data_IF_358331602146
#
_entry.id   IF_358331602146
#
_cell.length_a   1.000
_cell.length_b   1.000
_cell.length_c   1.000
_cell.angle_alpha   90.00
_cell.angle_beta   90.00
_cell.angle_gamma   90.00
#
_symmetry.space_group_name_H-M   'P 1'
#
loop_
_entity.id
_entity.type
_entity.pdbx_description
1 polymer ?
#
# COMPACT_ATOMS: atom_id res chain seq x y z
N UNK A 1 -11.14 -7.15 -3.40
CA UNK A 1 -10.37 -8.07 -3.90
C UNK A 1 -10.55 -8.17 -5.44
N UNK A 2 -11.18 -7.55 -6.27
CA UNK A 2 -11.23 -7.05 -7.84
C UNK A 2 -9.80 -7.41 -8.51
N UNK A 3 -9.17 -6.36 -7.71
CA UNK A 3 -7.22 -6.37 -8.19
C UNK A 3 -6.31 -6.71 -7.61
N UNK A 4 -7.03 -8.07 -6.94
CA UNK A 4 -5.84 -9.03 -6.03
C UNK A 4 -5.48 -9.98 -7.06
N UNK A 5 -4.13 -10.38 -6.76
CA UNK A 5 -3.36 -10.94 -7.70
C UNK A 5 -2.60 -10.33 -9.39
N UNK A 6 -3.18 -9.60 -9.06
CA UNK A 6 -2.37 -8.30 -10.55
C UNK A 6 -1.45 -8.12 -10.55
N UNK A 7 -0.79 -8.23 -9.26
CA UNK A 7 0.93 -7.56 -9.13
C UNK A 7 0.72 -6.06 -9.55
N UNK A 8 0.09 -5.56 -8.84
CA UNK A 8 0.30 -4.00 -8.88
C UNK A 8 1.13 -3.21 -8.71
N UNK A 9 2.07 -3.80 -7.55
CA UNK A 9 3.31 -3.15 -7.24
C UNK A 9 2.79 -1.77 -6.08
N UNK A 10 2.10 -2.09 -5.93
CA UNK A 10 1.27 -1.43 -4.48
C UNK A 10 2.54 -0.26 -3.92
N UNK A 11 2.88 1.10 -3.75
CA UNK A 11 3.65 1.36 -2.72
C UNK A 11 3.18 2.56 -2.05
N UNK A 12 3.23 3.12 -0.90
CA UNK A 12 3.23 4.02 -0.39
C UNK A 12 4.91 5.24 -0.13
N UNK A 13 4.33 6.70 -0.40
CA UNK A 13 5.36 7.58 0.20
C UNK A 13 5.51 7.17 1.98
N UNK A 14 6.57 7.88 2.20
CA UNK A 14 7.03 7.88 3.17
C UNK A 14 6.28 7.54 4.62
N UNK A 15 5.48 9.15 4.77
CA UNK A 15 4.23 9.56 5.25
C UNK A 15 3.38 8.75 5.45
N UNK A 16 2.63 8.01 4.57
CA UNK A 16 1.76 6.87 4.37
C UNK A 16 2.16 5.73 5.02
N UNK A 17 3.08 5.50 4.61
CA UNK A 17 3.94 4.06 5.01
C UNK A 17 4.14 3.93 6.52
N UNK A 18 4.45 4.90 6.85
CA UNK A 18 4.64 5.37 8.71
C UNK A 18 3.18 5.01 8.95
N UNK A 19 1.88 4.99 8.47
CA UNK A 19 0.56 5.16 9.02
C UNK A 19 -0.04 3.42 8.81
N UNK A 20 0.27 2.96 7.57
CA UNK A 20 0.24 1.51 7.27
C UNK A 20 0.86 0.75 8.30
N UNK A 21 2.43 0.57 8.82
CA UNK A 21 3.05 -0.08 9.37
C UNK A 21 2.37 0.20 10.94
N UNK A 22 2.19 1.51 11.32
CA UNK A 22 0.90 1.55 12.35
C UNK A 22 -0.40 0.70 12.48
N UNK A 23 -0.86 0.57 11.08
CA UNK A 23 -2.46 -0.06 11.28
C UNK A 23 -1.99 -1.61 11.32
N UNK A 24 -0.81 -1.93 10.67
CA UNK A 24 -0.29 -3.82 10.71
C UNK A 24 -0.40 -4.03 11.62
N UNK A 25 0.15 -3.27 13.03
CA UNK A 25 0.74 -3.38 13.99
C UNK A 25 -0.29 -3.34 14.98
N UNK A 26 -1.59 -2.67 14.95
CA UNK A 26 -2.79 -2.62 15.43
C UNK A 26 -3.13 -3.80 15.21
N UNK A 27 -2.73 -4.84 15.44
CA UNK A 27 -2.99 -6.57 15.04
C UNK A 27 -4.47 -6.68 14.99
N UNK A 28 -5.48 -6.74 16.13
CA UNK A 28 -6.74 -6.25 16.21
C UNK A 28 -7.51 -5.95 14.84
N UNK A 29 -6.88 -4.64 14.56
CA UNK A 29 -8.06 -4.02 13.75
C UNK A 29 -7.49 -4.39 12.29
N UNK A 30 -6.12 -4.95 12.13
CA UNK A 30 -5.70 -5.56 10.71
C UNK A 30 -6.60 -6.71 10.76
N UNK A 31 -6.44 -7.23 11.83
CA UNK A 31 -7.45 -8.78 11.26
C UNK A 31 -8.45 -8.63 10.91
N UNK A 32 -9.24 -8.05 11.98
CA UNK A 32 -10.77 -7.47 11.11
C UNK A 32 -10.72 -7.17 9.96
N UNK A 33 -9.86 -6.46 9.05
CA UNK A 33 -9.92 -5.60 7.98
C UNK A 33 -9.79 -6.98 6.86
N UNK A 34 -8.35 -7.93 7.58
CA UNK A 34 -8.12 -8.87 6.86
C UNK A 34 -9.48 -9.87 6.76
N UNK A 35 -9.97 -10.21 7.32
CA UNK A 35 -11.29 -11.01 7.76
C UNK A 35 -12.64 -10.54 6.66
N UNK A 36 -12.17 -9.07 6.73
CA UNK A 36 -14.01 -8.33 6.22
C UNK A 36 -13.53 -8.50 4.79
N UNK A 37 -12.30 -8.30 3.86
CA UNK A 37 -12.06 -7.77 2.75
C UNK A 37 -11.42 -8.95 2.17
N UNK A 38 -10.53 -9.82 2.88
CA UNK A 38 -9.24 -10.55 2.27
C UNK A 38 -9.93 -12.57 2.68
N UNK A 39 -11.03 -12.70 3.10
CA UNK A 39 -11.22 -14.10 3.65
C UNK A 39 -10.59 -14.54 4.46
N UNK A 40 -9.91 -13.71 5.55
CA UNK A 40 -9.37 -14.18 6.64
C UNK A 40 -7.53 -14.15 5.92
N UNK A 41 -7.51 -13.98 4.71
CA UNK A 41 -5.93 -14.07 4.21
C UNK A 41 -5.23 -12.63 4.80
N UNK A 42 -4.09 -13.00 5.55
CA UNK A 42 -3.84 -11.81 5.81
C UNK A 42 -2.88 -10.96 4.41
N UNK A 43 -2.52 -9.55 4.08
CA UNK A 43 -1.55 -8.78 3.54
C UNK A 43 -0.28 -9.07 3.92
N UNK A 44 0.58 -9.59 3.15
CA UNK A 44 1.89 -10.06 3.93
C UNK A 44 2.44 -8.56 3.99
N UNK A 45 3.27 -8.09 4.38
CA UNK A 45 4.21 -7.15 4.67
C UNK A 45 6.02 -7.59 4.16
N UNK A 46 5.85 -7.19 3.20
CA UNK A 46 7.80 -8.02 2.88
C UNK A 46 8.49 -6.61 2.28
N UNK A 47 9.19 -6.08 3.16
CA UNK A 47 9.99 -5.00 3.02
C UNK A 47 11.33 -5.64 2.38
N UNK A 48 11.56 -4.88 1.03
CA UNK A 48 13.23 -5.01 0.57
C UNK A 48 13.96 -3.61 1.11
N UNK A 49 15.44 -4.56 0.82
CA UNK A 49 16.46 -3.37 1.42
C UNK A 49 16.61 -2.21 0.51
N UNK A 50 16.61 -2.33 -1.17
CA UNK A 50 16.33 -1.31 -1.58
C UNK A 50 15.50 0.07 -1.85
N UNK A 51 15.50 0.66 -2.23
CA UNK A 51 14.43 2.31 -2.43
C UNK A 51 14.22 2.30 -3.63
N UNK A 52 13.23 1.93 -4.09
CA UNK A 52 12.11 2.24 -5.89
C UNK A 52 12.02 3.48 -5.70
N UNK A 53 12.79 4.02 -6.76
CA UNK A 53 12.31 5.50 -7.80
C UNK A 53 11.27 5.52 -8.85
N UNK A 54 10.50 4.42 -8.56
CA UNK A 54 9.52 4.17 -10.15
C UNK A 54 8.09 4.98 -10.63
N UNK A 55 8.21 5.71 -9.77
CA UNK A 55 6.78 6.52 -9.38
C UNK A 55 5.98 5.36 -8.81
N UNK A 56 5.76 4.26 -8.49
CA UNK A 56 5.16 3.85 -8.13
C UNK A 56 3.64 4.07 -6.59
N UNK A 57 4.11 5.19 -5.90
CA UNK A 57 3.83 5.94 -5.24
C UNK A 57 2.58 6.38 -5.81
N UNK A 58 2.53 7.40 -6.93
CA UNK A 58 1.30 7.92 -7.65
C UNK A 58 0.66 7.02 -8.12
N UNK A 59 1.05 6.11 -8.78
CA UNK A 59 0.12 4.78 -8.98
C UNK A 59 -0.34 4.15 -8.29
N UNK A 60 -0.24 4.16 -7.06
CA UNK A 60 -1.19 3.94 -5.91
C UNK A 60 -2.15 4.89 -5.74
N UNK A 61 -1.62 5.88 -5.61
CA UNK A 61 -2.49 6.89 -5.15
C UNK A 61 -4.03 6.99 -6.36
N UNK A 62 -3.52 6.97 -7.54
CA UNK A 62 -4.56 6.87 -9.02
C UNK A 62 -5.04 5.30 -8.68
N UNK A 63 -4.48 4.45 -8.61
CA UNK A 63 -5.44 3.09 -8.34
C UNK A 63 -6.45 3.33 -6.93
N UNK A 64 -6.06 4.05 -6.03
CA UNK A 64 -7.23 3.91 -4.73
C UNK A 64 -8.77 5.35 -5.21
N UNK A 65 -7.78 6.03 -5.94
CA UNK A 65 -8.60 7.29 -6.62
C UNK A 65 -9.74 6.68 -7.38
N UNK A 66 -9.31 5.71 -7.93
CA UNK A 66 -10.05 5.29 -9.32
C UNK A 66 -11.32 4.08 -8.78
N UNK A 67 -10.77 3.62 -7.52
CA UNK A 67 -12.03 2.90 -7.19
C UNK A 67 -12.78 3.84 -5.82
N UNK A 68 -12.53 4.84 -6.23
CA UNK A 68 -13.85 5.89 -5.29
C UNK A 68 -13.63 6.15 -3.67
N UNK A 69 -11.92 6.15 -3.69
CA UNK A 69 -11.40 6.36 -2.53
C UNK A 69 -11.00 8.07 -2.26
N UNK A 70 -11.89 8.30 -1.49
CA UNK A 70 -10.86 10.14 -1.18
C UNK A 70 -9.52 10.03 -1.17
N UNK A 71 -8.73 10.68 -2.18
CA UNK A 71 -6.86 10.45 -1.97
C UNK A 71 -7.11 11.52 -1.23
N UNK A 72 -6.05 11.90 -0.04
CA UNK A 72 -5.57 13.34 0.11
C UNK A 72 -4.47 13.68 -0.64
N UNK A 73 -4.23 14.68 -1.84
CA UNK A 73 -3.24 14.68 -3.30
C UNK A 73 -2.49 15.45 -2.24
N UNK A 74 -2.31 16.47 -1.34
CA UNK A 74 -1.15 17.18 -0.83
C UNK A 74 -0.24 16.34 -0.06
N UNK A 75 -0.92 15.01 0.50
CA UNK A 75 0.11 14.29 1.53
C UNK A 75 0.71 13.28 0.83
N UNK A 76 0.12 12.90 -0.44
CA UNK A 76 0.34 11.98 -1.61
C UNK A 76 1.42 12.32 -2.54
N UNK A 77 1.43 13.73 -2.80
CA UNK A 77 2.19 14.71 -3.50
C UNK A 77 3.54 15.02 -3.01
N UNK A 78 3.88 14.83 -1.79
CA UNK A 78 4.88 14.97 -0.93
C UNK A 78 5.65 14.47 -0.82
N UNK A 79 5.82 12.94 -1.53
CA UNK A 79 6.56 12.12 -1.70
C UNK A 79 6.55 11.24 -2.65
N UNK A 80 5.26 11.33 -3.63
CA UNK A 80 5.63 10.86 -4.85
C UNK A 80 6.89 10.36 -5.46
N UNK A 81 7.98 11.11 -5.46
CA UNK A 81 9.38 10.84 -6.12
C UNK A 81 10.13 9.98 -5.11
N UNK A 82 9.44 9.34 -4.05
CA UNK A 82 10.33 8.44 -2.97
C UNK A 82 10.00 7.29 -2.36
N UNK A 83 9.62 6.54 -3.99
CA UNK A 83 9.00 5.53 -3.21
C UNK A 83 9.88 4.64 -2.24
N UNK A 84 8.86 3.60 -1.69
CA UNK A 84 9.29 2.93 0.16
C UNK A 84 9.72 1.73 -0.68
N UNK A 85 10.40 1.12 -0.08
CA UNK A 85 11.28 0.08 -0.46
C UNK A 85 10.11 -1.52 -0.59
N UNK A 86 9.42 -1.24 -1.37
CA UNK A 86 8.01 -2.78 -1.01
C UNK A 86 8.92 -3.27 -2.17
N UNK A 87 8.89 -4.62 -2.28
CA UNK A 87 9.49 -6.03 -3.40
C UNK A 87 8.51 -5.91 -4.85
N UNK A 88 9.09 -5.61 -5.83
CA UNK A 88 8.48 -5.55 -7.04
C UNK A 88 7.54 -6.95 -7.66
N UNK A 89 6.71 -7.07 -8.37
CA UNK A 89 5.89 -8.49 -8.69
C UNK A 89 5.27 -8.81 -7.53
N UNK A 90 5.06 -7.99 -6.60
CA UNK A 90 4.29 -8.76 -5.07
C UNK A 90 2.86 -8.21 -5.03
N UNK A 91 1.82 -9.09 -4.62
CA UNK A 91 0.83 -8.60 -3.90
C UNK A 91 1.20 -7.57 -2.44
N UNK A 92 1.87 -7.12 -2.00
CA UNK A 92 2.65 -6.28 -0.50
C UNK A 92 1.61 -5.36 -1.05
N UNK A 93 1.18 -4.87 0.46
CA UNK A 93 -0.05 -4.39 0.78
C UNK A 93 -1.44 -4.25 -0.21
#
# INVERSE_FOLDING_TARGET
MEKWGQNLEMCCGRLVDMAVHAFILDTRNYRLLCERHFGGKFLEHIPEIEFKYDGSVERTARIIADNGFAVDWPLWERDYAKCGPCRPGENCH
#
